data_IF_683928172023
#
_entry.id   IF_683928172023
#
_cell.length_a   1.000
_cell.length_b   1.000
_cell.length_c   1.000
_cell.angle_alpha   90.00
_cell.angle_beta   90.00
_cell.angle_gamma   90.00
#
_symmetry.space_group_name_H-M   'P 1'
#
loop_
_entity.id
_entity.type
_entity.pdbx_description
1 polymer ?
#
# COMPACT_ATOMS: atom_id res chain seq x y z
N UNK A 1 5.11 -17.45 -9.41
CA UNK A 1 4.02 -17.03 -10.13
C UNK A 1 4.13 -16.07 -11.36
N UNK A 2 3.42 -16.74 -12.45
CA UNK A 2 3.53 -15.82 -13.73
C UNK A 2 2.38 -15.04 -13.90
N UNK A 3 2.64 -13.85 -14.36
CA UNK A 3 1.22 -13.16 -14.71
C UNK A 3 0.80 -13.11 -16.02
N UNK A 4 1.53 -14.30 -16.70
CA UNK A 4 1.22 -14.57 -18.10
C UNK A 4 0.41 -15.94 -18.20
N UNK A 5 -0.77 -16.07 -18.26
CA UNK A 5 -1.77 -17.49 -18.46
C UNK A 5 -1.86 -17.65 -19.81
N UNK A 6 -2.27 -19.24 -20.04
CA UNK A 6 -2.58 -19.49 -21.67
C UNK A 6 -3.86 -19.28 -21.61
N UNK A 7 -4.30 -18.83 -22.77
CA UNK A 7 -6.05 -19.03 -23.13
C UNK A 7 -6.63 -20.57 -23.04
N UNK A 8 -7.72 -20.72 -22.26
CA UNK A 8 -8.03 -21.99 -22.72
C UNK A 8 -8.59 -22.32 -24.27
N UNK A 9 -7.84 -23.13 -24.24
CA UNK A 9 -8.66 -23.45 -26.09
C UNK A 9 -8.25 -22.80 -27.22
N UNK A 10 -6.65 -22.57 -27.21
CA UNK A 10 -5.74 -21.88 -28.03
C UNK A 10 -4.32 -22.19 -27.72
N UNK A 11 -3.57 -23.08 -28.58
CA UNK A 11 -2.65 -23.86 -28.04
C UNK A 11 -1.30 -22.50 -28.31
N UNK A 12 -1.07 -21.36 -28.68
CA UNK A 12 -0.50 -20.14 -28.65
C UNK A 12 -1.10 -18.20 -28.80
N UNK A 13 -1.83 -18.67 -27.57
CA UNK A 13 -2.60 -16.90 -26.89
C UNK A 13 -2.55 -17.42 -25.32
N UNK A 14 -0.98 -16.57 -25.02
CA UNK A 14 -0.54 -15.96 -24.07
C UNK A 14 -2.00 -14.65 -23.56
N UNK A 15 -2.37 -14.57 -22.28
CA UNK A 15 -2.97 -13.45 -21.83
C UNK A 15 -2.47 -12.78 -20.32
N UNK A 16 -2.27 -11.62 -20.09
CA UNK A 16 -1.92 -11.44 -18.56
C UNK A 16 -3.51 -11.70 -17.85
N UNK A 17 -3.01 -12.04 -16.65
CA UNK A 17 -3.96 -12.34 -15.35
C UNK A 17 -4.89 -11.55 -15.45
N UNK A 18 -4.02 -10.50 -15.14
CA UNK A 18 -4.57 -9.21 -14.15
C UNK A 18 -5.17 -8.36 -15.84
N UNK A 19 -6.50 -7.45 -15.56
CA UNK A 19 -7.53 -6.98 -16.79
C UNK A 19 -6.39 -5.69 -16.89
N UNK A 20 -5.25 -6.08 -17.78
CA UNK A 20 -4.42 -4.53 -17.95
C UNK A 20 -5.45 -3.86 -19.26
N UNK A 21 -6.39 -4.22 -19.84
CA UNK A 21 -7.40 -3.08 -20.74
C UNK A 21 -8.46 -2.24 -20.00
N UNK A 22 -8.80 -2.60 -18.83
CA UNK A 22 -9.63 -2.06 -18.07
C UNK A 22 -8.19 -1.01 -17.00
N UNK A 23 -6.96 -1.45 -16.72
CA UNK A 23 -6.27 -0.63 -16.35
C UNK A 23 -6.40 0.72 -16.87
N UNK A 24 -5.68 0.19 -18.14
CA UNK A 24 -5.35 1.41 -18.87
C UNK A 24 -6.55 2.39 -19.55
N UNK A 25 -7.30 1.76 -19.43
CA UNK A 25 -8.79 2.50 -19.88
C UNK A 25 -9.13 3.23 -18.18
N UNK A 26 -8.88 3.06 -17.37
CA UNK A 26 -9.23 3.52 -15.75
C UNK A 26 -7.77 5.12 -15.60
N UNK A 27 -6.26 4.54 -15.92
CA UNK A 27 -5.54 5.43 -16.45
C UNK A 27 -5.68 6.96 -16.98
N UNK A 28 -6.65 6.75 -17.86
CA UNK A 28 -7.22 8.04 -18.71
C UNK A 28 -7.88 8.86 -17.80
N UNK A 29 -8.19 8.38 -16.82
CA UNK A 29 -9.18 9.53 -16.17
C UNK A 29 -8.29 10.50 -15.57
N UNK A 30 -6.76 9.97 -15.15
CA UNK A 30 -5.99 10.75 -13.99
C UNK A 30 -6.42 10.21 -12.73
N UNK A 31 -6.03 10.81 -12.03
CA UNK A 31 -5.91 10.59 -10.78
C UNK A 31 -6.83 11.85 -10.00
N UNK A 32 -8.09 11.06 -9.08
CA UNK A 32 -9.16 11.74 -8.22
C UNK A 32 -8.64 12.08 -6.52
N UNK A 33 -7.98 13.10 -6.43
CA UNK A 33 -7.73 12.97 -4.69
C UNK A 33 -9.09 13.04 -4.33
N UNK A 34 -8.84 12.13 -3.65
CA UNK A 34 -9.84 11.45 -2.59
C UNK A 34 -9.82 12.32 -1.56
N UNK A 35 -10.74 13.35 -0.55
CA UNK A 35 -10.81 14.21 -0.30
C UNK A 35 -12.02 13.88 1.28
N UNK A 36 -12.31 12.42 1.29
CA UNK A 36 -12.74 12.03 2.48
C UNK A 36 -12.29 11.68 3.52
N UNK A 37 -12.07 12.17 4.75
CA UNK A 37 -11.66 11.44 6.15
C UNK A 37 -11.78 10.49 6.33
N UNK A 38 -11.19 9.65 7.22
CA UNK A 38 -11.57 8.08 7.85
C UNK A 38 -11.60 8.36 9.54
N UNK A 39 -12.31 8.15 10.24
CA UNK A 39 -12.39 8.20 11.27
C UNK A 39 -12.14 7.44 12.46
N UNK A 40 -11.90 6.54 11.52
CA UNK A 40 -11.83 4.62 12.75
C UNK A 40 -10.03 4.79 12.91
N UNK A 41 -9.92 3.76 13.53
CA UNK A 41 -8.40 3.48 13.70
C UNK A 41 -7.48 2.92 12.78
N UNK A 42 -5.92 3.98 12.70
CA UNK A 42 -5.46 3.81 11.55
C UNK A 42 -3.75 3.28 12.18
N UNK A 43 -3.03 2.11 11.02
CA UNK A 43 -1.72 2.07 11.73
C UNK A 43 -0.94 1.96 10.33
N UNK A 44 0.01 2.77 9.79
CA UNK A 44 0.69 3.40 8.75
C UNK A 44 2.20 2.65 9.09
N UNK A 45 2.72 2.08 8.29
CA UNK A 45 3.49 1.34 7.74
C UNK A 45 4.48 1.76 6.41
N UNK A 46 5.36 2.68 6.81
CA UNK A 46 6.14 3.25 5.95
C UNK A 46 7.75 2.69 5.78
N UNK A 47 8.64 2.62 5.06
CA UNK A 47 9.90 2.08 5.29
C UNK A 47 10.63 3.09 4.79
N UNK A 48 11.49 3.42 5.65
CA UNK A 48 12.49 4.96 6.05
C UNK A 48 13.07 5.41 5.04
N UNK A 49 13.56 4.44 3.60
CA UNK A 49 13.89 4.64 2.93
C UNK A 49 12.89 5.10 1.31
N UNK A 50 12.15 4.77 1.89
CA UNK A 50 10.94 5.20 0.86
C UNK A 50 10.79 6.47 0.15
N UNK A 51 11.15 6.50 -1.40
CA UNK A 51 10.65 7.53 -2.33
C UNK A 51 9.74 7.65 -2.05
N UNK A 52 8.27 7.35 -2.08
CA UNK A 52 6.70 7.69 -1.77
C UNK A 52 6.55 8.05 -0.80
N UNK A 53 7.06 7.93 0.38
CA UNK A 53 6.48 9.18 1.71
C UNK A 53 7.96 8.97 2.28
N UNK A 54 7.81 9.59 3.07
CA UNK A 54 8.96 10.58 3.92
C UNK A 54 8.64 10.89 5.15
N UNK A 55 9.53 11.21 5.94
CA UNK A 55 9.14 11.74 7.94
C UNK A 55 8.25 13.18 7.77
N UNK A 56 8.58 13.64 6.45
CA UNK A 56 8.07 15.01 6.60
C UNK A 56 6.56 14.71 6.01
N UNK A 57 6.11 14.33 5.39
CA UNK A 57 4.64 13.52 5.13
C UNK A 57 3.89 13.09 6.18
N UNK A 58 4.26 13.42 7.32
CA UNK A 58 3.42 12.74 8.90
C UNK A 58 2.21 13.21 8.50
N UNK A 59 2.42 14.84 8.70
CA UNK A 59 1.66 16.21 8.72
C UNK A 59 0.11 15.53 7.55
N UNK A 60 0.42 15.25 6.31
CA UNK A 60 -0.47 15.30 5.06
C UNK A 60 -1.61 13.96 5.15
N UNK A 61 -1.05 12.89 5.90
CA UNK A 61 -1.69 11.51 7.07
C UNK A 61 -3.28 12.16 7.62
N UNK A 62 -2.64 13.02 8.59
CA UNK A 62 -4.06 14.05 9.35
C UNK A 62 -4.89 14.67 8.47
N UNK A 63 -5.07 15.30 7.11
CA UNK A 63 -5.87 14.83 6.06
C UNK A 63 -6.66 13.86 6.07
N UNK A 64 -6.29 12.69 5.56
CA UNK A 64 -7.18 11.77 5.72
C UNK A 64 -7.52 10.69 6.84
N UNK A 65 -6.88 11.11 8.01
CA UNK A 65 -6.94 10.54 9.38
C UNK A 65 -6.65 11.33 10.02
N UNK A 66 -8.00 11.67 10.73
CA UNK A 66 -8.16 13.12 11.42
C UNK A 66 -7.78 12.37 12.63
N UNK A 67 -7.68 11.56 13.33
CA UNK A 67 -7.81 10.89 14.84
C UNK A 67 -6.64 9.90 14.49
N UNK A 68 -5.58 9.99 13.73
CA UNK A 68 -4.02 9.43 14.27
C UNK A 68 -3.32 9.93 14.54
N UNK A 69 -2.27 9.30 15.42
CA UNK A 69 -1.42 9.88 16.53
C UNK A 69 -0.05 9.97 15.48
N UNK A 70 0.33 10.74 15.23
CA UNK A 70 1.51 10.84 14.21
C UNK A 70 2.92 9.83 15.16
N UNK A 71 3.11 9.76 16.37
CA UNK A 71 3.71 8.97 16.71
C UNK A 71 3.72 7.60 17.12
N UNK A 72 2.62 7.40 17.32
CA UNK A 72 2.33 6.19 18.25
C UNK A 72 1.46 5.25 16.68
N UNK A 73 1.16 5.72 16.06
CA UNK A 73 0.34 4.99 14.69
C UNK A 73 0.84 5.21 13.27
N UNK A 74 2.19 5.92 13.21
CA UNK A 74 3.20 5.91 12.01
C UNK A 74 4.06 5.24 12.45
N UNK A 75 4.71 4.40 11.79
CA UNK A 75 5.67 3.56 11.87
C UNK A 75 6.36 3.60 10.72
N UNK A 76 7.62 4.04 10.85
CA UNK A 76 8.91 4.32 9.83
C UNK A 76 9.99 3.02 10.30
N UNK A 77 9.60 1.83 9.36
CA UNK A 77 11.11 0.73 9.70
C UNK A 77 11.69 0.88 8.79
N UNK A 78 13.38 0.96 9.84
CA UNK A 78 14.64 0.96 9.34
C UNK A 78 15.23 0.40 8.66
N UNK A 79 15.52 1.26 7.51
CA UNK A 79 16.58 0.14 5.87
C UNK A 79 15.68 0.08 5.22
N UNK A 80 14.32 -0.20 5.29
CA UNK A 80 13.12 -0.19 4.40
C UNK A 80 12.43 0.39 3.57
N UNK A 81 12.65 0.35 1.95
CA UNK A 81 12.03 1.29 1.28
C UNK A 81 10.78 1.12 0.87
N UNK A 82 10.56 1.04 -0.31
CA UNK A 82 8.83 1.24 -0.64
C UNK A 82 8.09 -0.23 -0.18
N UNK A 83 8.65 -1.15 -0.32
CA UNK A 83 7.72 -2.84 -0.17
C UNK A 83 8.33 -3.18 1.09
N UNK A 84 7.92 -2.41 2.28
CA UNK A 84 8.00 -2.90 3.72
C UNK A 84 7.86 -4.75 3.91
N UNK A 85 6.62 -5.01 3.81
CA UNK A 85 6.45 -6.55 4.19
C UNK A 85 7.26 -7.35 3.54
N UNK A 86 7.55 -7.16 1.77
CA UNK A 86 9.21 -7.93 1.57
C UNK A 86 9.94 -7.61 2.29
N UNK A 87 10.97 -6.24 1.99
CA UNK A 87 12.05 -6.38 2.88
C UNK A 87 12.31 -6.73 4.17
N UNK A 88 11.39 -6.30 5.08
CA UNK A 88 11.39 -6.45 6.25
C UNK A 88 10.07 -7.16 6.86
N UNK A 89 9.93 -8.39 6.61
CA UNK A 89 8.18 -9.25 6.88
C UNK A 89 8.38 -9.34 8.01
N UNK A 90 9.74 -9.45 9.12
CA UNK A 90 9.50 -9.51 10.68
C UNK A 90 8.65 -8.68 11.24
N UNK A 91 9.45 -7.17 10.89
CA UNK A 91 9.09 -6.30 11.41
C UNK A 91 7.41 -5.90 10.96
N UNK A 92 7.30 -6.21 9.75
CA UNK A 92 5.59 -5.44 9.16
C UNK A 92 4.97 -6.57 9.75
N UNK A 93 5.07 -7.71 10.11
CA UNK A 93 4.50 -9.03 10.95
C UNK A 93 4.39 -8.75 12.37
N UNK A 94 4.90 -8.17 12.83
CA UNK A 94 5.35 -7.48 14.36
C UNK A 94 4.38 -6.17 14.76
N UNK A 95 4.90 -5.30 13.96
CA UNK A 95 3.70 -4.05 13.90
C UNK A 95 2.51 -4.41 13.35
N UNK A 96 1.95 -5.25 12.64
CA UNK A 96 0.43 -5.97 12.24
C UNK A 96 -0.23 -6.59 13.67
N UNK A 97 0.24 -7.28 14.01
CA UNK A 97 0.11 -7.97 15.23
C UNK A 97 -0.29 -7.26 16.80
N UNK A 98 0.34 -6.13 16.65
CA UNK A 98 0.73 -5.38 17.49
C UNK A 98 -0.64 -4.59 17.71
N UNK A 99 -0.64 -4.33 16.36
CA UNK A 99 -2.04 -3.27 16.39
C UNK A 99 -3.03 -3.87 16.16
N UNK A 100 -3.23 -5.31 15.75
CA UNK A 100 -4.95 -6.16 16.03
C UNK A 100 -4.91 -6.09 17.39
N UNK A 101 -3.73 -6.70 18.19
CA UNK A 101 -3.68 -6.98 19.62
C UNK A 101 -4.41 -6.60 20.16
N UNK A 102 -5.38 -5.04 19.85
CA UNK A 102 -5.69 -3.72 20.56
C UNK A 102 -7.11 -3.96 20.58
N UNK A 103 -7.41 -4.79 19.87
CA UNK A 103 -8.64 -4.53 19.69
C UNK A 103 -9.21 -6.15 20.15
#
# INVERSE_FOLDING_TARGET
MTNLVSKEGTNDNYVWRLNIDSIQEFQKQGHKEFRSAYDGPVCVKCGERSEYVNQNDRASFLQVFPKLDINKDIHFVAVAGHWVQVEKPREFIKLTSQYLSQF
#
